data_IF_500090854603
#
_entry.id   IF_500090854603
#
_cell.length_a   1.000
_cell.length_b   1.000
_cell.length_c   1.000
_cell.angle_alpha   90.00
_cell.angle_beta   90.00
_cell.angle_gamma   90.00
#
_symmetry.space_group_name_H-M   'P 1'
#
loop_
_entity.id
_entity.type
_entity.pdbx_description
1 polymer ?
#
# COMPACT_ATOMS: atom_id res chain seq x y z
N UNK A 1 -26.44 7.46 -43.39
CA UNK A 1 -25.12 7.50 -44.35
C UNK A 1 -23.75 6.43 -43.85
N UNK A 2 -23.34 6.20 -45.48
CA UNK A 2 -22.07 4.91 -45.00
C UNK A 2 -20.89 5.70 -44.17
N UNK A 3 -20.08 4.95 -42.98
CA UNK A 3 -19.27 5.94 -42.42
C UNK A 3 -17.96 5.85 -43.73
N UNK A 4 -17.37 7.35 -43.60
CA UNK A 4 -16.03 7.31 -44.24
C UNK A 4 -15.00 6.51 -43.62
N UNK A 5 -14.34 6.19 -44.56
CA UNK A 5 -13.25 5.15 -44.33
C UNK A 5 -11.98 5.53 -44.71
N UNK A 6 -10.93 5.85 -44.38
CA UNK A 6 -9.63 5.84 -45.23
C UNK A 6 -8.93 4.53 -45.17
N UNK A 7 -8.52 4.09 -46.19
CA UNK A 7 -7.54 3.02 -46.23
C UNK A 7 -6.23 3.16 -45.76
N UNK A 8 -5.39 2.57 -44.55
CA UNK A 8 -4.61 2.81 -44.87
C UNK A 8 -3.53 1.58 -44.76
N UNK A 9 -2.29 1.11 -45.27
CA UNK A 9 -1.49 -0.17 -46.01
C UNK A 9 -0.17 -0.15 -44.70
N UNK A 10 -0.35 -1.51 -44.02
CA UNK A 10 0.60 -1.67 -43.21
C UNK A 10 1.10 -3.11 -43.38
N UNK A 11 2.73 -3.25 -43.06
CA UNK A 11 2.86 -4.80 -42.76
C UNK A 11 2.84 -5.13 -41.16
N UNK A 12 2.13 -6.63 -41.18
CA UNK A 12 2.22 -7.71 -39.98
C UNK A 12 3.04 -8.54 -40.22
N UNK A 13 4.05 -8.56 -39.05
CA UNK A 13 4.54 -10.10 -39.15
C UNK A 13 4.24 -11.27 -38.89
N UNK A 14 4.56 -12.26 -39.76
CA UNK A 14 3.68 -13.19 -40.26
C UNK A 14 2.88 -13.95 -39.25
N UNK A 15 3.65 -13.98 -37.75
CA UNK A 15 2.65 -14.62 -36.43
C UNK A 15 1.51 -13.65 -35.92
N UNK A 16 1.81 -12.38 -36.06
CA UNK A 16 0.83 -11.44 -35.76
C UNK A 16 -0.32 -11.42 -36.89
N UNK A 17 0.04 -12.02 -38.40
CA UNK A 17 -1.32 -11.71 -39.21
C UNK A 17 -1.94 -13.32 -38.45
N UNK A 18 -1.00 -14.51 -38.45
CA UNK A 18 -1.91 -15.70 -38.10
C UNK A 18 -2.80 -15.49 -37.35
N UNK A 19 -2.63 -14.72 -35.77
CA UNK A 19 -3.03 -14.38 -34.64
C UNK A 19 -4.49 -13.77 -35.25
N UNK A 20 -4.67 -12.44 -35.98
CA UNK A 20 -5.60 -11.47 -36.77
C UNK A 20 -6.35 -12.62 -37.51
N UNK A 21 -5.91 -13.18 -38.22
CA UNK A 21 -6.47 -14.25 -39.24
C UNK A 21 -7.63 -15.15 -38.18
N UNK A 22 -7.05 -15.72 -37.08
CA UNK A 22 -7.80 -16.40 -36.25
C UNK A 22 -8.80 -15.63 -35.28
N UNK A 23 -8.56 -14.68 -34.95
CA UNK A 23 -9.64 -13.57 -34.27
C UNK A 23 -10.71 -13.31 -34.99
N UNK A 24 -10.42 -13.29 -36.54
CA UNK A 24 -11.47 -12.88 -37.75
C UNK A 24 -12.38 -14.13 -38.14
N UNK A 25 -12.20 -15.13 -37.41
CA UNK A 25 -12.80 -16.28 -38.17
C UNK A 25 -14.63 -16.32 -37.68
N UNK A 26 -14.83 -15.34 -36.76
CA UNK A 26 -16.28 -15.24 -35.99
C UNK A 26 -17.32 -14.40 -37.69
N UNK A 27 -18.22 -14.60 -37.94
CA UNK A 27 -18.82 -14.07 -39.13
C UNK A 27 -19.05 -12.55 -38.80
N UNK A 28 -19.24 -12.32 -37.49
CA UNK A 28 -19.53 -10.49 -36.79
C UNK A 28 -18.32 -9.82 -37.09
N UNK A 29 -17.23 -10.25 -37.09
CA UNK A 29 -15.84 -9.12 -36.70
C UNK A 29 -15.16 -9.18 -37.79
N UNK A 30 -14.82 -8.38 -38.37
CA UNK A 30 -13.43 -8.12 -39.36
C UNK A 30 -12.74 -7.97 -38.92
N UNK A 31 -11.46 -7.91 -39.93
CA UNK A 31 -9.77 -7.60 -39.84
C UNK A 31 -9.84 -6.31 -39.65
N UNK A 32 -10.37 -5.58 -39.98
CA UNK A 32 -10.43 -4.14 -40.41
C UNK A 32 -10.90 -3.76 -39.12
N UNK A 33 -12.20 -4.47 -38.20
CA UNK A 33 -12.71 -3.66 -37.47
C UNK A 33 -12.27 -4.27 -36.18
N UNK A 34 -11.22 -5.28 -36.51
CA UNK A 34 -10.36 -5.40 -35.49
C UNK A 34 -9.49 -4.62 -35.03
N UNK A 35 -8.52 -4.09 -36.06
CA UNK A 35 -7.61 -3.18 -36.17
C UNK A 35 -7.95 -1.64 -36.06
N UNK A 36 -9.24 -1.16 -36.28
CA UNK A 36 -9.55 -0.20 -36.04
C UNK A 36 -10.22 -0.18 -34.54
N UNK A 37 -10.37 -1.13 -33.69
CA UNK A 37 -10.78 -1.08 -32.28
C UNK A 37 -9.28 -0.64 -31.42
N UNK A 38 -8.30 -1.95 -31.96
CA UNK A 38 -7.05 -1.80 -31.35
C UNK A 38 -6.47 -1.03 -31.50
N UNK A 39 -6.51 -0.20 -32.78
CA UNK A 39 -6.25 1.56 -32.59
C UNK A 39 -5.82 2.55 -32.08
N UNK A 40 -7.86 2.89 -31.99
CA UNK A 40 -8.35 3.46 -31.39
C UNK A 40 -8.27 2.64 -29.37
N UNK A 41 -8.38 1.91 -29.03
CA UNK A 41 -7.86 1.80 -27.88
C UNK A 41 -5.99 2.03 -27.14
N UNK A 42 -5.27 1.78 -28.16
CA UNK A 42 -4.24 2.43 -28.18
C UNK A 42 -3.85 3.95 -28.70
N UNK A 43 -4.44 4.49 -28.86
CA UNK A 43 -4.73 6.04 -29.05
C UNK A 43 -5.25 6.46 -27.73
N UNK A 44 -6.72 5.91 -27.33
CA UNK A 44 -7.09 6.39 -26.34
C UNK A 44 -6.50 6.05 -24.65
N UNK A 45 -5.71 5.42 -24.87
CA UNK A 45 -4.80 5.09 -23.35
C UNK A 45 -3.61 5.51 -23.62
N UNK A 46 -3.34 6.58 -24.68
CA UNK A 46 -2.48 7.57 -24.81
C UNK A 46 -0.86 6.78 -24.60
N UNK A 47 -0.59 5.42 -24.87
CA UNK A 47 0.38 4.47 -24.82
C UNK A 47 0.56 4.18 -23.27
N UNK A 48 -0.46 4.27 -22.25
CA UNK A 48 -0.26 3.81 -20.81
C UNK A 48 0.33 2.44 -20.72
N UNK A 49 1.28 2.21 -20.41
CA UNK A 49 1.27 0.91 -20.30
C UNK A 49 0.29 -0.17 -19.86
N UNK A 50 -0.23 -1.37 -19.72
CA UNK A 50 -0.88 -2.36 -19.30
C UNK A 50 -0.76 -2.35 -17.84
N UNK A 51 0.47 -2.41 -18.12
CA UNK A 51 1.19 -1.92 -16.24
C UNK A 51 0.79 -1.04 -15.61
N UNK A 52 0.13 0.08 -15.99
CA UNK A 52 0.17 1.29 -15.29
C UNK A 52 -1.51 1.13 -15.00
N UNK A 53 -2.57 0.32 -15.65
CA UNK A 53 -4.00 0.09 -15.76
C UNK A 53 -3.34 -0.63 -14.81
N UNK A 54 -2.64 -1.77 -14.35
CA UNK A 54 -3.19 -2.93 -13.98
C UNK A 54 -2.30 -2.52 -12.80
N UNK A 55 -1.30 -1.86 -12.04
CA UNK A 55 -0.58 -1.38 -11.17
C UNK A 55 -0.71 -0.30 -10.51
N UNK A 56 -1.01 0.81 -11.77
CA UNK A 56 -0.93 2.37 -11.26
C UNK A 56 -1.87 2.59 -10.06
N UNK A 57 -2.93 1.83 -9.74
CA UNK A 57 -4.31 2.45 -8.47
C UNK A 57 -3.39 1.98 -6.97
N UNK A 58 -3.33 0.61 -7.94
CA UNK A 58 -2.12 -0.11 -6.22
C UNK A 58 -1.09 0.64 -5.58
N UNK A 59 -0.13 1.17 -6.49
CA UNK A 59 0.85 1.77 -6.01
C UNK A 59 0.61 3.02 -5.75
N UNK A 60 -0.15 3.93 -6.13
CA UNK A 60 -0.87 5.37 -5.25
C UNK A 60 -1.62 4.93 -4.25
N UNK A 61 -2.45 3.74 -4.05
CA UNK A 61 -2.67 3.23 -2.45
C UNK A 61 -1.27 3.14 -1.25
N UNK A 62 -0.46 2.18 -1.62
CA UNK A 62 0.60 2.25 -1.20
C UNK A 62 1.38 3.46 -0.90
N UNK A 63 1.27 4.79 -2.02
CA UNK A 63 2.41 5.74 -1.72
C UNK A 63 1.38 6.39 -0.51
N UNK A 64 -0.15 6.38 -0.60
CA UNK A 64 -0.65 7.11 0.28
C UNK A 64 -0.52 6.56 1.86
N UNK A 65 -0.37 5.15 1.70
CA UNK A 65 -0.05 4.77 2.87
C UNK A 65 1.34 4.54 3.89
N UNK A 66 2.16 4.67 3.01
CA UNK A 66 3.59 5.54 3.35
C UNK A 66 3.75 6.54 3.79
N UNK A 67 3.20 7.79 3.01
CA UNK A 67 2.82 9.01 3.09
C UNK A 67 2.28 9.10 4.87
N UNK A 68 0.60 8.48 5.04
CA UNK A 68 0.10 7.84 6.32
C UNK A 68 1.21 7.69 7.44
N UNK A 69 1.99 6.67 6.87
CA UNK A 69 3.25 5.92 8.11
C UNK A 69 3.91 7.19 8.56
N UNK A 70 4.53 8.16 7.40
CA UNK A 70 5.65 8.83 7.92
C UNK A 70 4.60 9.90 8.79
N UNK A 71 3.90 10.82 8.75
CA UNK A 71 2.68 11.36 9.57
C UNK A 71 2.63 10.83 11.00
N UNK A 72 2.43 9.51 11.07
CA UNK A 72 2.15 8.60 12.33
C UNK A 72 3.43 8.50 13.17
N UNK A 73 4.47 8.20 12.68
CA UNK A 73 5.80 8.23 12.30
C UNK A 73 6.55 9.78 13.55
N UNK A 74 6.17 10.72 12.63
CA UNK A 74 6.64 12.12 13.09
C UNK A 74 5.44 12.09 14.24
N UNK A 75 4.17 12.22 14.42
CA UNK A 75 3.69 12.00 15.97
C UNK A 75 3.80 11.37 17.00
N UNK A 76 4.73 10.52 16.21
CA UNK A 76 4.97 9.73 17.89
C UNK A 76 6.44 10.22 17.97
N UNK A 77 7.34 10.91 17.22
CA UNK A 77 8.61 10.90 17.70
C UNK A 77 8.47 12.28 18.30
N UNK A 78 7.70 13.20 17.88
CA UNK A 78 7.34 14.33 19.04
C UNK A 78 6.86 14.26 20.11
N UNK A 79 5.39 13.24 20.27
CA UNK A 79 5.39 12.63 21.63
C UNK A 79 6.36 11.93 22.10
N UNK A 80 6.93 11.20 21.75
CA UNK A 80 8.60 10.72 22.36
C UNK A 80 8.93 11.91 22.92
N UNK A 81 9.47 12.85 22.27
CA UNK A 81 10.17 13.73 22.35
C UNK A 81 9.87 14.08 24.03
N UNK A 82 8.14 14.98 24.10
CA UNK A 82 8.08 15.36 24.67
C UNK A 82 7.90 14.24 26.04
N UNK A 83 7.70 13.28 26.10
CA UNK A 83 7.61 12.33 27.08
C UNK A 83 8.93 12.28 27.51
N UNK A 84 9.64 12.12 27.07
CA UNK A 84 11.69 12.32 27.62
C UNK A 84 11.35 13.35 28.27
N UNK A 85 11.19 14.71 27.68
CA UNK A 85 11.27 16.35 28.12
C UNK A 85 10.79 16.53 29.24
N UNK A 86 9.65 15.30 29.78
CA UNK A 86 8.71 15.47 31.20
C UNK A 86 9.42 14.80 31.72
N UNK A 87 9.39 13.45 31.52
CA UNK A 87 10.36 12.97 32.49
C UNK A 87 11.86 12.94 33.18
N UNK A 88 12.74 14.15 31.95
CA UNK A 88 13.98 14.37 32.29
C UNK A 88 13.42 15.75 33.59
N UNK A 89 12.45 16.38 33.62
CA UNK A 89 11.99 17.56 34.32
C UNK A 89 11.42 16.75 35.91
N UNK A 90 10.88 15.77 35.68
CA UNK A 90 10.19 15.26 37.07
C UNK A 90 11.15 14.36 37.96
N UNK A 91 12.25 13.83 36.95
CA UNK A 91 13.37 13.17 37.51
C UNK A 91 14.84 13.69 37.70
N UNK A 92 14.50 15.54 37.66
CA UNK A 92 15.72 16.29 37.87
C UNK A 92 16.46 16.59 39.29
N UNK A 93 15.74 16.11 40.18
CA UNK A 93 16.40 15.92 41.24
C UNK A 93 16.62 14.49 42.00
N UNK A 94 16.06 13.39 41.01
CA UNK A 94 16.33 12.30 41.83
C UNK A 94 17.46 11.88 41.61
N UNK A 95 17.78 11.43 43.08
CA UNK A 95 19.50 10.18 43.18
C UNK A 95 19.59 9.19 42.11
N UNK A 96 20.66 9.01 41.83
CA UNK A 96 20.97 8.13 40.18
C UNK A 96 20.64 6.80 41.64
N UNK A 97 19.99 5.47 40.65
CA UNK A 97 19.46 4.34 41.59
C UNK A 97 20.72 3.62 41.64
N UNK A 98 20.96 2.99 43.09
CA UNK A 98 22.38 2.17 43.53
C UNK A 98 21.93 0.77 42.03
N UNK A 99 22.63 -0.11 42.17
CA UNK A 99 23.25 -1.39 41.43
C UNK A 99 22.27 -2.30 41.70
N UNK A 100 21.74 -2.64 42.86
CA UNK A 100 20.42 -3.50 42.82
C UNK A 100 19.38 -2.80 42.23
N UNK A 101 18.80 -1.92 42.20
CA UNK A 101 17.87 -0.75 41.82
C UNK A 101 17.90 -0.92 40.27
N UNK A 102 19.11 -0.60 39.71
CA UNK A 102 18.92 -0.87 38.00
C UNK A 102 19.43 -2.32 37.76
N UNK A 103 19.90 -3.19 38.47
CA UNK A 103 19.09 -4.46 38.19
C UNK A 103 18.06 -4.91 37.68
N UNK A 104 16.94 -4.52 39.10
CA UNK A 104 16.04 -4.45 38.97
C UNK A 104 15.26 -4.08 38.28
N UNK A 105 14.94 -2.58 37.91
CA UNK A 105 14.92 -1.63 36.70
C UNK A 105 15.03 -2.87 34.88
N UNK A 106 16.54 -2.82 35.24
CA UNK A 106 16.70 -4.19 33.82
C UNK A 106 15.38 -5.37 33.50
N UNK A 107 15.17 -6.21 35.13
CA UNK A 107 14.70 -7.35 34.62
C UNK A 107 13.38 -6.77 34.40
N UNK A 108 12.45 -5.75 34.74
CA UNK A 108 11.27 -5.35 34.82
C UNK A 108 11.48 -4.71 33.28
N UNK A 109 12.31 -4.21 32.45
CA UNK A 109 12.20 -3.71 31.42
C UNK A 109 12.10 -4.75 29.95
N UNK A 110 13.13 -5.76 30.73
CA UNK A 110 13.59 -6.99 29.93
C UNK A 110 11.77 -8.19 29.45
N UNK A 111 11.33 -8.04 30.91
CA UNK A 111 9.96 -8.41 30.69
C UNK A 111 8.85 -8.11 30.17
N UNK A 112 8.61 -6.56 29.93
CA UNK A 112 8.06 -5.60 29.16
C UNK A 112 8.09 -5.95 27.30
N UNK A 113 9.67 -5.47 26.97
CA UNK A 113 10.04 -6.22 25.98
C UNK A 113 9.58 -7.49 25.48
N UNK A 114 9.75 -8.84 25.87
CA UNK A 114 8.92 -9.54 26.42
C UNK A 114 7.42 -10.16 25.53
N UNK A 115 6.60 -9.27 26.57
CA UNK A 115 5.44 -9.06 26.50
C UNK A 115 4.73 -8.45 25.07
N UNK A 116 5.57 -7.31 25.12
CA UNK A 116 5.39 -6.28 23.58
C UNK A 116 5.77 -7.50 22.26
N UNK A 117 6.92 -7.92 22.20
CA UNK A 117 7.02 -9.30 21.47
C UNK A 117 6.28 -10.14 20.84
N UNK A 118 5.79 -10.77 22.17
CA UNK A 118 4.11 -11.52 22.16
C UNK A 118 3.39 -10.90 21.55
N UNK A 119 2.76 -9.90 22.13
CA UNK A 119 1.80 -9.02 21.11
C UNK A 119 1.86 -8.76 19.60
N UNK A 120 2.91 -8.15 19.41
CA UNK A 120 3.38 -8.28 17.84
C UNK A 120 2.72 -9.22 16.96
N UNK A 121 3.77 -10.28 17.77
CA UNK A 121 3.58 -11.95 17.04
C UNK A 121 1.81 -12.25 17.02
N UNK A 122 1.58 -11.77 17.84
CA UNK A 122 0.21 -12.30 18.04
C UNK A 122 -0.90 -11.38 16.94
N UNK A 123 -0.45 -10.63 16.53
CA UNK A 123 -1.09 -9.73 15.08
C UNK A 123 -2.01 -8.90 16.17
N UNK A 124 -2.34 -8.68 17.35
CA UNK A 124 -3.69 -8.55 18.28
C UNK A 124 -3.53 -6.51 18.22
N UNK A 125 -4.17 -5.87 17.68
CA UNK A 125 -4.05 -4.28 18.04
C UNK A 125 -3.88 -4.04 19.34
N UNK A 126 -2.97 -3.20 19.61
CA UNK A 126 -2.25 -2.73 20.48
C UNK A 126 -3.46 -1.88 21.65
N UNK A 127 -4.48 -1.22 20.69
CA UNK A 127 -5.20 -0.15 21.45
C UNK A 127 -6.15 -0.90 21.04
N UNK A 128 -6.98 -1.75 20.88
CA UNK A 128 -8.75 -1.91 20.53
C UNK A 128 -9.34 -1.56 21.60
N UNK A 129 -10.55 -1.12 21.28
CA UNK A 129 -11.52 -0.59 22.27
C UNK A 129 -11.85 -1.41 22.91
N UNK A 130 -11.83 -1.73 24.16
CA UNK A 130 -12.60 -2.32 25.21
C UNK A 130 -13.72 -1.71 25.95
N UNK A 131 -14.71 -0.67 25.04
CA UNK A 131 -15.62 -0.39 25.70
C UNK A 131 -17.06 -1.39 24.81
N UNK A 132 -17.12 -2.37 26.05
CA UNK A 132 -18.61 -2.68 25.79
C UNK A 132 -18.77 -4.11 26.03
N UNK A 133 -19.00 -4.75 27.20
CA UNK A 133 -20.10 -5.40 27.86
C UNK A 133 -19.85 -5.39 29.40
N UNK A 134 -20.42 -4.74 30.22
CA UNK A 134 -20.78 -5.18 31.59
C UNK A 134 -22.06 -4.84 31.72
N UNK A 135 -22.72 -6.29 31.36
CA UNK A 135 -24.13 -6.50 31.62
C UNK A 135 -24.66 -5.78 32.93
N UNK A 136 -25.86 -5.90 32.94
CA UNK A 136 -27.03 -4.99 33.62
C UNK A 136 -27.07 -6.21 34.83
N UNK A 137 -26.95 -6.25 36.19
CA UNK A 137 -27.65 -7.08 37.27
C UNK A 137 -27.92 -6.35 38.37
#
# INVERSE_FOLDING_TARGET
>A
MKPHRIRHQFLLEPALSAKLETLSRNPSTTKSAIVAKAVEAFIERRGENELDQRYGRRLDRHSRDLDHIRTDVEVILESLALFIRFSITLHAHTPVPDRATQAIAQERFDKFVEQVGRQIASGKRLLGNGNGNGGEG
#
